data_IF_305194702754
#
_entry.id   IF_305194702754
#
_cell.length_a   1.000
_cell.length_b   1.000
_cell.length_c   1.000
_cell.angle_alpha   90.00
_cell.angle_beta   90.00
_cell.angle_gamma   90.00
#
_symmetry.space_group_name_H-M   'P 1'
#
loop_
_entity.id
_entity.type
_entity.pdbx_description
1 polymer ?
#
# COMPACT_ATOMS: atom_id res chain seq x y z
N UNK A 1 -13.63 15.53 1.98
CA UNK A 1 -12.91 16.56 3.06
C UNK A 1 -11.57 16.27 2.92
N UNK A 2 -10.25 16.93 3.20
CA UNK A 2 -9.09 16.60 3.19
C UNK A 2 -8.79 17.17 4.22
N UNK A 3 -9.18 16.26 5.15
CA UNK A 3 -8.74 16.48 6.46
C UNK A 3 -8.08 14.88 7.23
N UNK A 4 -7.02 14.99 7.75
CA UNK A 4 -6.71 13.27 9.08
C UNK A 4 -6.60 13.75 9.69
N UNK A 5 -7.06 12.87 10.86
CA UNK A 5 -7.12 12.88 12.34
C UNK A 5 -6.26 11.45 13.16
N UNK A 6 -5.81 11.39 14.03
CA UNK A 6 -5.42 10.03 14.88
C UNK A 6 -6.65 9.91 14.94
N UNK A 7 -6.98 8.18 15.14
CA UNK A 7 -8.24 7.47 15.59
C UNK A 7 -8.09 6.90 16.55
N UNK A 8 -9.11 7.46 17.26
CA UNK A 8 -8.86 7.22 18.92
C UNK A 8 -10.05 5.89 19.51
N UNK A 9 -10.21 5.11 20.40
CA UNK A 9 -11.02 3.93 20.95
C UNK A 9 -11.06 2.98 19.75
N UNK A 10 -10.43 2.81 18.87
CA UNK A 10 -10.59 1.88 17.64
C UNK A 10 -10.52 0.57 18.32
N UNK A 11 -11.04 -0.46 17.86
CA UNK A 11 -11.40 -1.72 18.87
C UNK A 11 -10.20 -2.80 17.71
N UNK A 12 -10.56 -2.74 16.62
CA UNK A 12 -9.55 -3.57 15.59
C UNK A 12 -8.67 -2.88 15.84
N UNK A 13 -7.75 -1.91 15.69
CA UNK A 13 -6.40 -1.20 16.57
C UNK A 13 -6.05 -1.60 17.91
N UNK A 14 -6.89 -2.00 18.79
CA UNK A 14 -6.72 -1.86 20.20
C UNK A 14 -6.07 -3.45 19.98
N UNK A 15 -7.05 -4.18 19.35
CA UNK A 15 -6.99 -5.89 19.20
C UNK A 15 -5.56 -5.96 18.42
N UNK A 16 -5.07 -5.15 17.15
CA UNK A 16 -4.09 -5.45 16.63
C UNK A 16 -2.82 -5.37 17.63
N UNK A 17 -2.95 -4.01 18.43
CA UNK A 17 -1.93 -3.73 19.37
C UNK A 17 -1.57 -5.04 19.85
N UNK A 18 -2.53 -5.32 21.24
CA UNK A 18 -3.04 -6.70 22.09
C UNK A 18 -1.76 -7.89 21.25
N UNK A 19 -1.93 -8.08 19.96
CA UNK A 19 -0.98 -9.15 19.04
C UNK A 19 0.22 -8.95 18.69
N UNK A 20 0.70 -7.42 19.22
CA UNK A 20 1.94 -6.91 18.69
C UNK A 20 2.25 -6.60 17.85
N UNK A 21 1.26 -6.07 17.13
CA UNK A 21 0.93 -5.41 16.17
C UNK A 21 0.52 -3.57 16.13
N UNK A 22 1.55 -2.46 15.95
CA UNK A 22 0.70 -1.53 16.37
C UNK A 22 0.55 -0.56 15.35
N UNK A 23 -0.66 -0.14 14.88
CA UNK A 23 -0.69 1.30 13.50
C UNK A 23 0.30 2.48 14.61
N UNK A 24 1.09 2.95 14.07
CA UNK A 24 1.29 4.24 14.75
C UNK A 24 0.76 5.48 14.12
N UNK A 25 0.65 6.55 15.16
CA UNK A 25 -0.42 8.01 15.30
C UNK A 25 0.47 8.56 14.22
N UNK A 26 0.95 8.22 12.93
CA UNK A 26 1.42 8.93 11.97
C UNK A 26 1.42 8.79 10.74
N UNK A 27 1.55 9.73 10.04
CA UNK A 27 1.17 9.92 8.46
C UNK A 27 2.14 9.39 7.33
N UNK A 28 2.38 8.63 6.82
CA UNK A 28 3.71 8.72 5.89
C UNK A 28 3.56 9.78 4.60
N UNK A 29 4.67 10.13 4.26
CA UNK A 29 4.76 10.26 3.11
C UNK A 29 6.12 9.69 1.96
N UNK A 30 6.00 9.77 1.07
CA UNK A 30 7.23 9.21 0.27
C UNK A 30 7.44 9.88 -1.03
N UNK A 31 8.69 9.59 -1.66
CA UNK A 31 9.32 10.48 -3.40
C UNK A 31 8.44 9.31 -4.34
N UNK A 32 7.90 8.37 -3.81
CA UNK A 32 7.25 7.45 -4.60
C UNK A 32 5.70 7.60 -4.20
N UNK A 33 4.80 8.36 -4.88
CA UNK A 33 4.03 9.24 -4.47
C UNK A 33 2.81 9.06 -5.81
N UNK A 34 1.67 9.20 -6.19
CA UNK A 34 0.77 9.78 -6.85
C UNK A 34 0.79 11.31 -7.22
N UNK A 35 0.41 11.11 -8.26
CA UNK A 35 0.20 12.85 -8.98
C UNK A 35 -1.13 12.96 -9.50
N UNK A 36 -2.02 13.81 -8.45
CA UNK A 36 -3.30 14.28 -8.48
C UNK A 36 -3.73 15.13 -9.76
N UNK A 37 -4.79 14.84 -10.23
CA UNK A 37 -5.54 15.44 -11.81
C UNK A 37 -6.21 16.19 -10.57
N UNK A 38 -6.75 17.52 -10.73
CA UNK A 38 -8.04 17.97 -10.11
C UNK A 38 -8.05 19.30 -11.12
N UNK A 39 -9.19 20.03 -10.57
CA UNK A 39 -9.74 21.60 -11.52
C UNK A 39 -8.72 22.80 -10.90
N UNK A 40 -8.05 23.44 -11.59
CA UNK A 40 -7.23 24.85 -11.22
C UNK A 40 -8.15 25.38 -10.66
N UNK A 41 -7.56 26.21 -9.19
CA UNK A 41 -8.29 26.72 -8.29
C UNK A 41 -8.83 28.32 -9.04
N UNK A 42 -8.29 28.91 -10.23
CA UNK A 42 -8.02 30.08 -11.01
C UNK A 42 -8.50 30.41 -12.12
N UNK A 43 -8.36 29.36 -12.77
CA UNK A 43 -8.51 29.00 -14.30
C UNK A 43 -9.71 27.89 -14.35
N UNK A 44 -10.52 27.93 -15.52
CA UNK A 44 -11.10 26.95 -16.24
C UNK A 44 -10.08 26.00 -16.49
N UNK A 45 -9.71 24.98 -16.04
CA UNK A 45 -8.38 24.12 -16.70
C UNK A 45 -8.14 22.50 -15.42
N UNK A 46 -7.20 21.53 -15.79
CA UNK A 46 -7.60 20.18 -14.94
C UNK A 46 -5.73 21.14 -14.75
N UNK A 47 -5.09 20.95 -13.56
CA UNK A 47 -3.73 20.89 -12.92
C UNK A 47 -3.49 19.13 -12.69
N UNK A 48 -1.99 19.17 -12.81
CA UNK A 48 -1.42 18.28 -12.15
C UNK A 48 -0.70 18.22 -10.51
N UNK A 49 -0.70 17.93 -9.36
CA UNK A 49 -0.48 18.53 -8.39
C UNK A 49 -0.05 16.99 -7.52
N UNK A 50 1.65 17.07 -7.56
CA UNK A 50 2.23 15.95 -6.81
C UNK A 50 1.63 16.16 -4.89
N UNK A 51 1.47 14.85 -4.82
CA UNK A 51 0.93 14.41 -3.80
C UNK A 51 1.64 13.28 -3.25
N UNK A 52 2.43 13.71 -1.72
CA UNK A 52 3.31 12.52 -0.96
C UNK A 52 2.60 11.56 -0.37
N UNK A 53 1.55 12.27 -0.01
CA UNK A 53 0.74 11.32 1.09
C UNK A 53 -0.11 10.18 0.32
N UNK A 54 0.01 10.27 -0.96
CA UNK A 54 -0.59 9.36 -1.49
C UNK A 54 0.88 8.15 -2.28
N UNK A 55 1.09 7.20 -1.79
CA UNK A 55 2.17 6.48 -1.66
C UNK A 55 1.95 5.44 -2.50
N UNK A 56 3.15 5.72 -3.61
CA UNK A 56 3.22 4.41 -4.36
C UNK A 56 4.47 3.17 -4.05
N UNK A 57 3.64 2.12 -3.57
CA UNK A 57 4.86 0.92 -3.16
C UNK A 57 5.24 0.17 -4.61
N UNK A 58 6.70 0.39 -5.11
CA UNK A 58 7.18 -0.56 -6.15
C UNK A 58 7.09 -2.16 -5.46
N UNK A 59 7.64 -2.76 -6.31
CA UNK A 59 7.65 -4.08 -6.38
C UNK A 59 9.19 -4.35 -5.57
N UNK A 60 10.28 -3.74 -5.63
CA UNK A 60 11.26 -3.65 -4.69
C UNK A 60 10.49 -3.06 -2.93
N UNK A 61 9.56 -2.68 -3.02
CA UNK A 61 8.79 -2.44 -1.18
C UNK A 61 8.12 -3.64 -0.79
N UNK A 62 8.20 -4.84 -2.12
CA UNK A 62 7.28 -6.39 -1.74
C UNK A 62 8.25 -7.10 -0.87
N UNK A 63 7.28 -8.36 0.06
CA UNK A 63 8.18 -9.28 -0.04
C UNK A 63 8.07 -10.08 -0.85
N UNK A 64 9.63 -10.00 -1.08
CA UNK A 64 9.77 -10.77 -2.28
C UNK A 64 9.37 -12.83 -2.33
N UNK A 65 8.66 -12.23 -3.58
CA UNK A 65 8.46 -13.53 -4.56
C UNK A 65 6.74 -14.34 -3.65
N UNK A 66 6.13 -13.65 -2.71
CA UNK A 66 5.01 -13.84 -2.11
C UNK A 66 3.66 -13.89 -2.87
N UNK A 67 3.21 -15.40 -2.92
CA UNK A 67 1.86 -15.02 -3.76
C UNK A 67 0.77 -13.70 -3.87
N UNK A 68 0.56 -13.48 -3.04
CA UNK A 68 -0.30 -12.11 -2.42
C UNK A 68 0.19 -11.10 -3.49
N UNK A 69 1.12 -10.95 -4.08
CA UNK A 69 2.01 -9.94 -4.85
C UNK A 69 1.83 -10.13 -6.58
N UNK A 70 1.37 -11.55 -6.85
CA UNK A 70 1.29 -12.02 -7.89
C UNK A 70 0.39 -11.21 -8.91
N UNK A 71 1.03 -10.70 -10.23
CA UNK A 71 0.51 -9.85 -11.24
C UNK A 71 0.34 -8.76 -10.76
N UNK A 72 0.57 -8.13 -9.47
CA UNK A 72 0.87 -6.76 -9.08
C UNK A 72 2.36 -6.13 -8.95
N UNK A 73 2.40 -4.92 -10.14
CA UNK A 73 3.25 -4.29 -10.19
C UNK A 73 3.99 -3.08 -9.16
N UNK A 74 2.96 -2.43 -8.94
CA UNK A 74 3.22 -1.45 -7.75
C UNK A 74 1.58 -1.95 -6.62
N UNK A 75 1.76 -0.87 -5.82
CA UNK A 75 0.75 -0.70 -5.02
C UNK A 75 0.60 0.89 -4.46
N UNK A 76 -0.69 1.16 -4.68
CA UNK A 76 -1.32 2.63 -4.00
C UNK A 76 -1.78 2.60 -2.51
N UNK A 77 -1.51 3.61 -1.87
CA UNK A 77 -1.65 3.70 -0.97
C UNK A 77 -2.26 5.58 -0.62
N UNK A 78 -3.12 5.77 0.22
CA UNK A 78 -3.95 7.10 0.28
C UNK A 78 -3.19 7.56 1.64
N UNK A 79 -3.71 7.40 2.93
CA UNK A 79 -2.95 8.09 4.02
C UNK A 79 -3.02 6.85 4.89
N UNK A 80 -1.34 5.97 4.29
CA UNK A 80 -0.98 4.66 5.57
C UNK A 80 -0.28 5.55 6.48
N UNK A 81 -0.37 4.94 7.62
CA UNK A 81 0.41 4.97 8.72
C UNK A 81 1.57 3.71 8.92
N UNK A 82 2.56 4.35 9.40
CA UNK A 82 3.47 3.13 9.84
C UNK A 82 2.75 1.88 10.60
N UNK A 83 3.89 1.09 10.83
CA UNK A 83 3.42 -0.27 11.75
C UNK A 83 4.67 -0.78 11.96
N UNK A 84 4.81 -0.87 13.71
CA UNK A 84 5.65 -1.53 14.47
C UNK A 84 5.20 -3.13 14.41
N UNK A 85 5.86 -3.95 14.73
CA UNK A 85 5.78 -5.16 14.63
C UNK A 85 6.73 -6.03 16.21
N UNK A 86 6.28 -6.20 17.02
CA UNK A 86 6.97 -7.15 17.64
C UNK A 86 7.11 -8.79 17.89
N UNK A 87 8.15 -8.95 17.86
CA UNK A 87 8.87 -10.39 18.16
C UNK A 87 8.07 -11.05 16.61
N UNK A 88 7.76 -12.00 17.18
CA UNK A 88 6.84 -12.75 16.84
C UNK A 88 5.51 -12.91 15.69
N UNK A 89 4.86 -11.33 15.77
CA UNK A 89 3.26 -10.73 15.72
C UNK A 89 3.34 -10.73 14.10
N UNK A 90 4.41 -11.52 13.11
CA UNK A 90 4.31 -11.28 12.30
C UNK A 90 5.68 -10.87 11.11
N UNK A 91 5.43 -10.45 9.99
CA UNK A 91 7.03 -9.92 9.30
C UNK A 91 6.25 -9.08 8.63
N UNK A 92 7.34 -7.78 7.91
CA UNK A 92 6.76 -7.09 7.33
C UNK A 92 6.46 -7.75 5.55
N UNK A 93 5.02 -7.03 5.25
CA UNK A 93 4.56 -7.76 3.53
C UNK A 93 4.84 -6.88 3.31
N UNK A 94 5.07 -5.04 2.92
CA UNK A 94 5.65 -4.81 2.58
C UNK A 94 5.99 -3.28 3.13
N UNK A 95 7.15 -2.64 2.37
CA UNK A 95 7.67 -1.53 3.08
C UNK A 95 7.46 0.02 2.20
N UNK A 96 7.53 1.25 2.59
CA UNK A 96 7.98 2.34 1.74
C UNK A 96 9.36 2.51 1.16
N UNK A 97 9.40 3.41 0.16
CA UNK A 97 10.98 3.98 -0.07
C UNK A 97 11.89 4.00 1.05
N UNK A 98 13.17 4.05 0.80
CA UNK A 98 14.14 4.67 1.85
C UNK A 98 14.14 6.47 2.20
N UNK A 99 13.16 6.66 1.60
CA UNK A 99 13.26 8.43 1.23
C UNK A 99 12.03 8.50 2.24
N UNK A 100 10.86 7.68 2.76
CA UNK A 100 9.93 8.09 3.16
C UNK A 100 10.10 9.26 4.90
N UNK A 101 8.94 9.87 5.17
CA UNK A 101 8.81 10.80 6.58
C UNK A 101 7.91 10.44 6.88
N UNK A 102 7.71 10.69 8.47
CA UNK A 102 6.40 10.09 8.97
C UNK A 102 5.90 11.43 9.71
N UNK A 103 4.89 12.25 9.79
CA UNK A 103 4.62 13.14 10.25
C UNK A 103 3.84 12.97 11.01
N UNK A 104 3.68 14.05 12.34
CA UNK A 104 2.98 13.87 13.45
C UNK A 104 1.70 14.60 13.12
N UNK A 105 0.72 14.66 14.16
CA UNK A 105 -0.71 15.48 14.59
C UNK A 105 -0.30 17.00 15.04
N UNK A 106 -0.52 18.19 14.25
CA UNK A 106 -1.94 18.27 13.08
C UNK A 106 -1.73 17.85 11.85
N UNK A 107 -2.78 17.42 11.15
CA UNK A 107 -1.78 16.62 10.01
C UNK A 107 -2.72 17.89 8.83
N UNK A 108 -1.83 18.48 7.52
CA UNK A 108 -2.36 19.40 7.00
C UNK A 108 -2.48 18.14 5.85
N UNK A 109 -3.41 17.91 4.89
CA UNK A 109 -3.54 16.97 3.78
C UNK A 109 -4.18 17.64 2.82
N UNK A 110 -3.77 18.56 2.94
CA UNK A 110 -4.88 19.78 1.66
C UNK A 110 -3.54 19.32 0.69
N UNK A 111 -4.22 19.07 -0.72
CA UNK A 111 -3.41 18.82 -1.93
C UNK A 111 -2.26 20.14 -2.10
N UNK A 112 -3.01 21.24 -2.45
CA UNK A 112 -1.75 22.27 -2.84
C UNK A 112 -1.22 23.18 -1.88
N UNK A 113 -1.29 22.57 -0.59
CA UNK A 113 -0.16 23.21 0.88
C UNK A 113 1.05 22.03 0.74
N UNK A 114 0.63 20.85 0.26
CA UNK A 114 1.39 19.59 -0.07
C UNK A 114 2.17 19.66 -1.64
N UNK A 115 1.95 20.53 -2.05
CA UNK A 115 2.92 20.09 -3.91
C UNK A 115 3.96 20.65 -4.00
N UNK A 116 4.16 21.60 -3.33
CA UNK A 116 5.78 22.38 -3.20
C UNK A 116 6.78 21.34 -2.89
N UNK A 117 8.09 21.63 -2.72
CA UNK A 117 9.05 20.93 -3.07
C UNK A 117 9.14 19.92 -1.82
N UNK A 118 8.80 19.34 -1.59
CA UNK A 118 9.43 18.58 -0.11
C UNK A 118 10.61 18.48 0.26
N UNK A 119 11.60 18.71 0.70
CA UNK A 119 12.95 18.52 1.10
C UNK A 119 12.47 17.21 2.21
N UNK A 120 13.31 16.38 1.54
CA UNK A 120 12.93 14.96 2.16
C UNK A 120 14.62 14.45 3.09
N UNK A 121 13.92 14.58 3.89
CA UNK A 121 15.29 14.10 4.83
C UNK A 121 15.84 13.12 5.32
N UNK A 122 14.70 12.34 4.65
CA UNK A 122 14.85 10.87 4.71
C UNK A 122 14.90 9.93 5.73
N UNK A 123 13.85 9.84 6.51
CA UNK A 123 14.02 8.82 7.87
C UNK A 123 13.91 7.53 7.59
N UNK A 124 13.91 6.94 6.32
CA UNK A 124 14.05 5.34 6.39
C UNK A 124 13.11 4.90 5.49
N UNK A 125 12.66 3.48 5.29
CA UNK A 125 11.59 3.03 5.10
C UNK A 125 11.07 2.28 6.43
N UNK A 126 9.53 2.32 5.92
CA UNK A 126 8.32 2.17 7.17
C UNK A 126 7.88 1.21 6.47
N UNK A 127 7.26 0.21 7.50
CA UNK A 127 6.41 -0.80 6.72
C UNK A 127 5.12 0.00 6.80
N UNK A 128 4.64 -0.63 5.90
CA UNK A 128 2.77 -0.43 5.62
C UNK A 128 2.22 -1.33 5.29
N UNK A 129 2.84 -2.75 5.68
CA UNK A 129 1.88 -3.87 5.59
C UNK A 129 2.19 -5.41 6.19
N UNK A 130 1.84 -5.68 7.32
CA UNK A 130 2.34 -6.77 7.77
C UNK A 130 1.56 -7.91 7.26
N UNK A 131 2.16 -9.28 7.07
CA UNK A 131 1.72 -10.86 7.09
C UNK A 131 1.88 -11.36 8.23
N UNK A 132 1.17 -12.08 8.56
CA UNK A 132 1.32 -13.94 9.62
C UNK A 132 0.64 -14.71 9.09
N UNK A 133 1.37 -15.86 9.21
CA UNK A 133 1.14 -17.44 8.67
C UNK A 133 1.57 -18.37 9.95
N UNK A 134 1.33 -18.91 11.16
CA UNK A 134 1.05 -19.53 12.73
C UNK A 134 0.34 -20.94 12.62
N UNK A 135 -0.27 -20.39 11.60
CA UNK A 135 -1.28 -22.04 11.96
C UNK A 135 -2.72 -20.97 11.58
N UNK A 136 -3.14 -19.54 11.89
CA UNK A 136 -3.80 -18.52 11.69
C UNK A 136 -3.20 -17.36 10.68
N UNK A 137 -3.66 -16.97 9.32
CA UNK A 137 -3.37 -16.03 8.45
C UNK A 137 -4.16 -14.86 8.50
N UNK A 138 -3.12 -13.89 9.13
CA UNK A 138 -3.34 -12.31 9.40
C UNK A 138 -2.95 -11.59 7.68
N UNK A 139 -3.05 -10.44 7.21
CA UNK A 139 -2.73 -9.30 6.49
C UNK A 139 -3.62 -7.87 7.15
N UNK A 140 -2.58 -7.26 7.56
CA UNK A 140 -2.95 -6.00 8.04
C UNK A 140 -2.19 -5.16 6.88
N UNK A 141 -3.29 -4.11 6.67
CA UNK A 141 -2.70 -2.69 5.94
C UNK A 141 -3.44 -1.23 6.81
N UNK A 142 -2.74 -0.44 6.98
CA UNK A 142 -2.56 0.79 7.61
C UNK A 142 -3.36 1.94 7.04
N UNK A 143 -4.39 1.28 6.46
CA UNK A 143 -4.70 2.19 5.11
C UNK A 143 -6.25 2.10 5.16
N UNK A 144 -7.28 2.93 5.01
CA UNK A 144 -8.50 2.22 5.71
C UNK A 144 -9.50 2.53 4.38
N UNK A 145 -8.41 3.17 3.25
CA UNK A 145 -8.86 3.99 1.52
C UNK A 145 -8.01 3.05 0.69
N UNK A 146 -7.05 1.86 1.27
CA UNK A 146 -6.82 0.87 -0.09
C UNK A 146 -8.04 0.55 -0.78
N UNK A 147 -8.71 0.22 -0.26
CA UNK A 147 -10.32 -0.68 -0.93
C UNK A 147 -11.04 0.10 -1.06
N UNK A 148 -11.34 1.64 -1.24
CA UNK A 148 -12.13 2.51 -1.46
C UNK A 148 -12.65 3.08 -3.29
N UNK A 149 -13.63 4.16 -3.26
CA UNK A 149 -13.83 4.89 -4.61
C UNK A 149 -12.72 5.28 -5.58
N UNK A 150 -11.51 5.31 -4.50
CA UNK A 150 -10.32 6.09 -4.57
C UNK A 150 -9.33 5.75 -5.88
N UNK A 151 -9.67 4.03 -5.59
CA UNK A 151 -9.25 3.09 -6.60
C UNK A 151 -9.56 3.41 -8.06
N UNK A 152 -11.00 3.73 -8.16
CA UNK A 152 -11.41 3.99 -9.60
C UNK A 152 -11.00 5.49 -9.74
N UNK A 153 -11.16 6.22 -9.00
CA UNK A 153 -10.90 7.87 -9.13
C UNK A 153 -9.22 7.52 -9.83
N UNK A 154 -8.17 7.14 -9.23
CA UNK A 154 -6.79 7.59 -9.82
C UNK A 154 -6.42 5.91 -10.04
N UNK A 155 -7.18 5.17 -10.90
CA UNK A 155 -7.02 4.22 -11.93
C UNK A 155 -6.17 3.47 -10.99
N UNK A 156 -5.62 2.61 -9.70
CA UNK A 156 -5.00 2.06 -8.58
C UNK A 156 -5.53 1.05 -9.17
N UNK A 157 -5.78 -0.05 -10.10
CA UNK A 157 -6.66 -1.37 -10.33
C UNK A 157 -5.95 -2.14 -9.72
N UNK A 158 -4.41 -2.26 -9.64
CA UNK A 158 -3.40 -2.92 -8.95
C UNK A 158 -4.16 -3.59 -8.03
N UNK A 159 -4.46 -2.44 -6.92
CA UNK A 159 -4.84 -2.72 -5.52
C UNK A 159 -5.87 -3.64 -5.28
N UNK A 160 -6.91 -3.90 -6.17
CA UNK A 160 -7.77 -4.82 -6.18
C UNK A 160 -7.49 -6.13 -6.76
N UNK A 161 -6.23 -6.53 -7.70
CA UNK A 161 -6.16 -7.64 -8.00
C UNK A 161 -4.87 -7.74 -6.60
N UNK A 162 -4.40 -7.18 -5.64
CA UNK A 162 -3.60 -7.68 -4.75
C UNK A 162 -4.64 -7.96 -3.25
N UNK A 163 -5.59 -6.94 -3.47
CA UNK A 163 -6.41 -7.83 -2.09
C UNK A 163 -7.38 -9.37 -2.40
N UNK A 164 -7.82 -9.18 -3.89
CA UNK A 164 -8.64 -10.69 -4.24
C UNK A 164 -7.50 -11.77 -3.94
N UNK A 165 -6.10 -11.10 -4.49
CA UNK A 165 -4.80 -12.12 -3.97
C UNK A 165 -4.85 -12.53 -2.67
N UNK A 166 -5.04 -11.37 -1.52
CA UNK A 166 -5.28 -11.32 -0.17
C UNK A 166 -6.41 -12.48 0.18
N UNK A 167 -7.32 -12.07 0.02
CA UNK A 167 -8.39 -12.92 0.33
C UNK A 167 -8.44 -14.72 -0.14
N UNK A 168 -7.80 -15.31 -1.03
CA UNK A 168 -7.23 -16.11 -1.80
C UNK A 168 -6.49 -16.53 -1.05
N UNK A 169 -5.10 -15.80 -0.30
CA UNK A 169 -4.13 -16.08 0.36
C UNK A 169 -5.02 -16.67 1.78
N UNK A 170 -5.75 -15.83 2.40
CA UNK A 170 -6.36 -16.04 3.93
C UNK A 170 -7.36 -17.50 4.00
N UNK A 171 -7.84 -17.21 2.46
CA UNK A 171 -8.57 -18.90 2.76
C UNK A 171 -7.80 -19.83 2.16
N UNK A 172 -6.73 -20.22 2.12
CA UNK A 172 -6.03 -21.54 1.65
C UNK A 172 -6.24 -22.12 0.03
N UNK A 173 -6.32 -20.83 -1.01
CA UNK A 173 -6.60 -20.73 -2.43
C UNK A 173 -6.12 -19.75 -2.88
N UNK A 174 -4.17 -20.61 -2.92
CA UNK A 174 -3.12 -20.05 -3.11
C UNK A 174 -2.82 -20.48 -5.09
N UNK A 175 -3.65 -21.69 -5.34
CA UNK A 175 -3.30 -22.05 -6.49
C UNK A 175 -3.87 -21.47 -7.44
N UNK A 176 -5.06 -20.26 -7.32
CA UNK A 176 -5.44 -19.48 -8.25
C UNK A 176 -4.65 -18.43 -8.54
N UNK A 177 -3.98 -17.50 -7.66
CA UNK A 177 -3.19 -16.55 -7.53
C UNK A 177 -1.80 -17.11 -8.20
N UNK A 178 -1.16 -18.00 -8.06
CA UNK A 178 -0.06 -18.60 -8.53
C UNK A 178 0.11 -19.10 -10.22
N UNK A 179 -1.33 -18.90 -10.77
CA UNK A 179 -1.60 -18.98 -12.42
C UNK A 179 -1.05 -17.94 -13.13
N UNK A 180 -1.70 -16.92 -12.48
CA UNK A 180 -1.21 -15.22 -12.77
C UNK A 180 -0.02 -15.14 -13.29
N UNK A 181 1.39 -15.73 -12.65
CA UNK A 181 2.84 -15.36 -12.71
C UNK A 181 3.20 -16.27 -13.88
N UNK A 182 2.43 -16.53 -14.03
CA UNK A 182 3.07 -17.81 -15.47
C UNK A 182 3.58 -17.22 -16.47
N UNK A 183 4.75 -16.51 -16.94
CA UNK A 183 5.29 -15.77 -18.12
C UNK A 183 4.82 -16.38 -19.09
N UNK A 184 3.94 -15.90 -20.29
CA UNK A 184 4.05 -16.31 -21.69
C UNK A 184 4.62 -17.03 -22.68
N UNK A 185 6.23 -16.62 -22.28
CA UNK A 185 7.38 -17.57 -22.89
C UNK A 185 7.18 -19.34 -22.48
N UNK A 186 6.38 -19.55 -20.97
CA UNK A 186 6.40 -20.84 -20.84
C UNK A 186 5.35 -21.89 -21.50
N UNK A 187 4.86 -21.09 -22.45
CA UNK A 187 3.89 -21.68 -23.09
C UNK A 187 4.69 -21.74 -24.35
N UNK A 188 5.73 -20.84 -25.47
CA UNK A 188 7.14 -21.51 -25.98
C UNK A 188 7.26 -22.57 -26.43
N UNK A 189 7.09 -23.38 -25.30
CA UNK A 189 8.15 -24.65 -25.19
C UNK A 189 7.32 -25.79 -25.43
N UNK A 190 5.94 -25.63 -25.19
CA UNK A 190 4.66 -27.21 -25.35
C UNK A 190 4.59 -27.10 -26.98
N UNK A 191 4.96 -25.96 -27.81
CA UNK A 191 4.63 -25.88 -28.99
C UNK A 191 5.78 -27.38 -30.45
N UNK A 192 6.76 -27.27 -29.45
CA UNK A 192 7.99 -28.33 -30.31
C UNK A 192 7.52 -29.59 -30.29
N UNK A 193 6.73 -29.54 -28.96
CA UNK A 193 6.61 -31.44 -28.51
C UNK A 193 5.43 -32.16 -29.26
N UNK A 194 4.49 -31.81 -29.94
CA UNK A 194 3.43 -32.67 -31.05
C UNK A 194 3.70 -32.10 -32.73
N UNK A 195 3.36 -33.24 -33.56
CA UNK A 195 4.08 -33.49 -34.75
C UNK A 195 4.34 -32.13 -35.78
#
# INVERSE_FOLDING_TARGET
DWSARTKSGDPVIELLRRRGIAIQDRLLRDKNHYTIIMNALEDEGVQTVPYPYWIRIPESGFLNGHSVFSGVPALQLYWPSPVSIDGSAGIPLMQTGKNAQADHAPFDTRPLVNSGETVWSGEGSFIVGVIRDDGSRLIVIPDEHAVSSLNDFTGAWDNYTFFVNCAEWISGREHISTLKRRDPSSFALVRRLFP
#
